data_IF_513356988144
#
_entry.id   IF_513356988144
#
_cell.length_a   1.000
_cell.length_b   1.000
_cell.length_c   1.000
_cell.angle_alpha   90.00
_cell.angle_beta   90.00
_cell.angle_gamma   90.00
#
_symmetry.space_group_name_H-M   'P 1'
#
loop_
_entity.id
_entity.type
_entity.pdbx_description
1 polymer ?
#
# COMPACT_ATOMS: atom_id res chain seq x y z
N UNK A 1 12.29 -6.60 8.95
CA UNK A 1 11.41 -7.07 9.67
C UNK A 1 10.89 -8.19 9.32
N UNK A 2 10.56 -9.13 10.24
CA UNK A 2 10.22 -10.98 9.91
C UNK A 2 9.02 -11.10 10.50
N UNK A 3 7.62 -11.09 9.69
CA UNK A 3 6.21 -11.21 10.31
C UNK A 3 6.28 -13.05 10.31
N UNK A 4 6.20 -13.34 11.61
CA UNK A 4 6.03 -15.03 12.00
C UNK A 4 4.63 -15.01 11.68
N UNK A 5 4.55 -16.48 10.99
CA UNK A 5 3.33 -16.71 10.87
C UNK A 5 3.31 -18.55 10.49
N UNK A 6 2.23 -19.09 11.28
CA UNK A 6 2.07 -20.43 11.25
C UNK A 6 1.70 -21.03 9.73
N UNK A 7 0.67 -20.66 9.22
CA UNK A 7 -0.06 -21.07 8.17
C UNK A 7 0.00 -20.10 6.82
N UNK A 8 -0.60 -19.95 5.99
CA UNK A 8 -0.73 -19.35 4.26
C UNK A 8 -1.97 -18.22 4.45
N UNK A 9 -2.66 -18.83 5.38
CA UNK A 9 -3.57 -17.84 5.49
C UNK A 9 -3.06 -16.99 6.90
N UNK A 10 -2.94 -17.18 7.70
CA UNK A 10 -2.57 -15.95 8.69
C UNK A 10 -1.45 -14.77 8.12
N UNK A 11 -0.76 -15.60 7.08
CA UNK A 11 0.26 -14.78 6.64
C UNK A 11 -0.66 -13.86 5.24
N UNK A 12 -1.19 -14.24 4.66
CA UNK A 12 -2.45 -13.57 3.69
C UNK A 12 -2.89 -12.37 4.71
N UNK A 13 -3.49 -12.76 5.84
CA UNK A 13 -4.51 -11.60 6.73
C UNK A 13 -3.19 -10.79 7.05
N UNK A 14 -2.25 -11.16 7.92
CA UNK A 14 -1.42 -9.97 8.25
C UNK A 14 -0.77 -9.25 7.48
N UNK A 15 -0.16 -9.92 6.32
CA UNK A 15 0.00 -8.91 5.20
C UNK A 15 -0.90 -7.64 4.66
N UNK A 16 -2.71 -8.24 4.20
CA UNK A 16 -3.52 -7.49 4.06
C UNK A 16 -3.76 -6.45 4.67
N UNK A 17 -3.52 -6.46 6.24
CA UNK A 17 -3.59 -5.82 7.52
C UNK A 17 -2.37 -4.77 7.40
N UNK A 18 -1.25 -4.74 7.11
CA UNK A 18 0.02 -4.22 6.93
C UNK A 18 -0.10 -3.29 5.80
N UNK A 19 -0.31 -4.14 4.64
CA UNK A 19 -0.63 -3.31 3.25
C UNK A 19 -1.94 -2.18 3.77
N UNK A 20 -2.71 -2.50 4.24
CA UNK A 20 -4.12 -1.66 4.45
C UNK A 20 -3.79 -0.19 5.37
N UNK A 21 -3.19 -0.40 6.32
CA UNK A 21 -2.61 0.64 7.30
C UNK A 21 -1.31 1.05 6.83
N UNK A 22 -0.42 0.62 5.92
CA UNK A 22 0.30 1.45 4.99
C UNK A 22 -0.56 2.48 3.59
N UNK A 23 -1.65 1.94 2.90
CA UNK A 23 -2.70 2.61 2.38
C UNK A 23 -3.10 3.84 3.19
N UNK A 24 -3.99 3.56 4.04
CA UNK A 24 -4.44 4.75 4.96
C UNK A 24 -3.19 5.52 5.69
N UNK A 25 -2.42 5.37 6.13
CA UNK A 25 -1.07 6.10 6.10
C UNK A 25 -0.43 7.02 4.98
N UNK A 26 -0.69 6.22 4.02
CA UNK A 26 -0.15 7.12 2.71
C UNK A 26 -1.17 7.94 2.01
N UNK A 27 -2.76 7.55 1.94
CA UNK A 27 -3.44 8.55 1.80
C UNK A 27 -3.84 9.67 2.54
N UNK A 28 -3.35 9.94 4.08
CA UNK A 28 -3.38 10.64 4.81
C UNK A 28 -2.43 11.78 4.82
N UNK A 29 -1.21 11.27 4.32
CA UNK A 29 -0.41 11.87 3.99
C UNK A 29 -0.26 12.46 2.54
N UNK A 30 -1.09 12.29 1.47
CA UNK A 30 -0.80 12.49 0.36
C UNK A 30 0.44 11.94 -0.43
N UNK A 31 0.72 10.93 -0.19
CA UNK A 31 1.73 10.27 -0.15
C UNK A 31 0.98 9.44 -1.61
N UNK A 32 0.70 9.48 -2.57
CA UNK A 32 0.47 9.11 -3.95
C UNK A 32 1.25 8.45 -4.84
N UNK A 33 1.51 7.22 -4.87
CA UNK A 33 2.77 6.26 -5.77
C UNK A 33 2.56 7.14 -6.93
N UNK A 34 3.74 7.22 -8.05
CA UNK A 34 3.87 7.59 -9.36
C UNK A 34 2.55 6.65 -10.19
N UNK A 35 2.58 5.78 -10.01
CA UNK A 35 1.80 5.02 -10.97
C UNK A 35 0.15 5.32 -10.26
N UNK A 36 -0.42 5.32 -9.27
CA UNK A 36 -1.64 6.61 -9.09
C UNK A 36 -1.33 7.66 -9.71
N UNK A 37 -0.51 8.36 -9.94
CA UNK A 37 -0.57 9.60 -10.29
C UNK A 37 -0.73 9.79 -12.26
N UNK A 38 -0.20 8.67 -12.61
CA UNK A 38 -0.55 8.29 -14.06
C UNK A 38 -1.98 7.74 -14.20
N UNK A 39 -2.87 8.94 -13.87
CA UNK A 39 -4.34 8.93 -14.69
C UNK A 39 -3.93 9.17 -15.80
N UNK A 40 -4.52 8.44 -17.23
CA UNK A 40 -4.67 9.05 -18.37
C UNK A 40 -5.13 10.10 -18.17
N UNK A 41 -4.18 10.93 -18.41
CA UNK A 41 -4.76 12.82 -19.03
C UNK A 41 -4.08 13.31 -17.76
N UNK A 42 -3.43 13.30 -17.02
CA UNK A 42 -2.78 14.32 -16.11
C UNK A 42 -1.25 14.43 -16.28
N UNK A 43 -0.96 15.51 -17.21
CA UNK A 43 0.52 15.48 -17.64
C UNK A 43 1.04 16.42 -15.59
N UNK A 44 1.61 15.75 -15.00
CA UNK A 44 1.58 16.69 -14.22
C UNK A 44 2.68 15.47 -13.56
N UNK A 45 3.67 15.97 -13.75
CA UNK A 45 5.00 15.59 -13.33
C UNK A 45 5.62 15.90 -11.50
N UNK A 46 6.14 15.18 -10.69
CA UNK A 46 6.19 15.51 -9.56
C UNK A 46 7.53 14.60 -9.36
#
# INVERSE_FOLDING_TARGET
MKVPYDTDEELDEAVNELLTDIASGADDRHCFSESDARMEGTDRHW
#
